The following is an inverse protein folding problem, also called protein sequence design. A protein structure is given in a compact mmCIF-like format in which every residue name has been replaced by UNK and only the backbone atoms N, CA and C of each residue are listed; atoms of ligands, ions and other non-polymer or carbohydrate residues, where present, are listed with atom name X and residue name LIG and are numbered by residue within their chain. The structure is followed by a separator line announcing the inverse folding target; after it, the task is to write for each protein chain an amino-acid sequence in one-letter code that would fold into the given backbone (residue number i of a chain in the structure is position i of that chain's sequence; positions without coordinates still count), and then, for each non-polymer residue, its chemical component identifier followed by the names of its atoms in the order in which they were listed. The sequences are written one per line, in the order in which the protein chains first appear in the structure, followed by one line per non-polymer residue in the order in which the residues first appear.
data_IF_331476976231
#
_entry.id   IF_331476976231
#
_cell.length_a   1.000
_cell.length_b   1.000
_cell.length_c   1.000
_cell.angle_alpha   90.00
_cell.angle_beta   90.00
_cell.angle_gamma   90.00
#
_symmetry.space_group_name_H-M   'P 1'
#
loop_
_entity.id
_entity.type
_entity.pdbx_description
1 polymer ?
#
# COMPACT_ATOMS: atom_id res chain seq x y z
N UNK A 1 -33.53 -23.84 -5.40
CA UNK A 1 -33.64 -22.63 -5.17
C UNK A 1 -32.18 -22.46 -4.09
N UNK A 2 -31.56 -21.58 -4.83
CA UNK A 2 -29.75 -21.35 -4.76
C UNK A 2 -29.75 -20.92 -2.96
N UNK A 3 -29.27 -21.37 -2.27
CA UNK A 3 -28.76 -21.35 -1.05
C UNK A 3 -27.82 -20.15 -1.24
N UNK A 4 -28.20 -18.63 -0.60
CA UNK A 4 -26.82 -17.80 -0.85
C UNK A 4 -25.10 -18.66 -0.34
N UNK A 5 -24.41 -18.08 -1.04
CA UNK A 5 -23.00 -18.52 -0.09
C UNK A 5 -23.27 -17.89 0.78
N UNK A 6 -22.58 -18.63 2.17
CA UNK A 6 -22.32 -17.57 3.35
C UNK A 6 -21.24 -17.49 3.19
N UNK A 7 -20.99 -15.68 2.31
CA UNK A 7 -19.48 -15.16 2.27
C UNK A 7 -19.28 -14.32 3.50
N UNK A 8 -19.10 -15.06 4.99
CA UNK A 8 -19.15 -14.84 6.09
C UNK A 8 -17.63 -14.56 5.96
N UNK A 9 -17.19 -13.05 5.98
CA UNK A 9 -15.96 -12.73 5.90
C UNK A 9 -15.31 -13.37 6.77
N UNK A 10 -13.80 -14.26 6.18
CA UNK A 10 -13.09 -15.16 7.31
C UNK A 10 -12.04 -13.98 8.33
N UNK A 11 -12.18 -12.96 7.79
CA UNK A 11 -11.84 -12.03 8.40
C UNK A 11 -12.54 -11.04 9.46
N UNK A 12 -12.45 -10.41 10.71
CA UNK A 12 -13.44 -9.33 11.05
C UNK A 12 -13.21 -8.05 10.91
N UNK A 13 -13.91 -7.25 10.75
CA UNK A 13 -13.52 -5.84 10.62
C UNK A 13 -12.16 -4.93 11.14
N UNK A 14 -11.93 -5.23 12.02
CA UNK A 14 -11.05 -4.65 13.33
C UNK A 14 -9.57 -5.92 12.78
N UNK A 15 -9.52 -7.28 12.19
CA UNK A 15 -8.46 -8.13 11.95
C UNK A 15 -8.07 -7.19 10.58
N UNK A 16 -9.10 -6.81 9.37
CA UNK A 16 -8.67 -5.49 8.30
C UNK A 16 -7.97 -4.82 8.35
N UNK A 17 -8.76 -3.93 9.93
CA UNK A 17 -8.56 -2.72 10.04
C UNK A 17 -6.90 -2.84 10.28
N UNK A 18 -6.13 -3.87 11.06
CA UNK A 18 -4.80 -4.33 11.57
C UNK A 18 -4.02 -4.57 10.48
N UNK A 19 -4.53 -5.15 9.92
CA UNK A 19 -3.84 -5.50 8.70
C UNK A 19 -3.33 -4.37 7.70
N UNK A 20 -4.40 -3.40 7.46
CA UNK A 20 -4.34 -1.77 6.77
C UNK A 20 -3.21 -1.28 7.38
N UNK A 21 -3.46 -1.14 8.91
CA UNK A 21 -2.39 -0.53 9.77
C UNK A 21 -0.93 -1.22 9.27
N UNK A 22 -0.74 -2.29 9.53
CA UNK A 22 0.41 -2.73 8.95
C UNK A 22 1.12 -2.44 7.84
N UNK A 23 0.12 -2.54 6.63
CA UNK A 23 0.43 -2.08 5.82
C UNK A 23 1.26 -0.57 5.50
N UNK A 24 0.44 0.12 6.05
CA UNK A 24 0.90 1.78 6.17
C UNK A 24 2.29 1.49 6.63
N UNK A 25 2.51 1.08 8.21
CA UNK A 25 4.16 1.41 8.16
C UNK A 25 4.95 0.71 7.00
N UNK A 26 4.64 -0.82 6.86
CA UNK A 26 5.19 -1.45 5.75
C UNK A 26 5.59 -0.28 4.58
N UNK A 27 4.57 0.63 4.24
CA UNK A 27 4.81 1.54 3.31
C UNK A 27 5.63 2.73 3.49
N UNK A 28 5.65 3.09 4.96
CA UNK A 28 6.44 4.40 5.72
C UNK A 28 7.96 3.68 5.64
N UNK A 29 8.23 2.34 5.89
CA UNK A 29 9.83 1.95 6.18
C UNK A 29 10.34 1.56 4.73
N UNK A 30 9.67 1.41 3.13
CA UNK A 30 9.68 1.35 1.67
C UNK A 30 10.05 2.56 1.45
N UNK A 31 9.73 3.46 1.84
CA UNK A 31 9.79 5.12 1.75
C UNK A 31 10.75 5.57 2.59
N UNK A 32 10.93 5.25 3.66
CA UNK A 32 12.09 5.66 4.43
C UNK A 32 13.56 4.63 3.77
N UNK A 33 13.65 3.79 3.40
CA UNK A 33 14.79 2.22 2.91
C UNK A 33 15.02 3.56 1.18
N UNK A 34 14.13 3.25 0.21
CA UNK A 34 14.20 3.79 -1.27
C UNK A 34 14.50 5.55 -1.07
N UNK A 35 14.53 5.70 -0.09
CA UNK A 35 15.15 7.64 -0.19
C UNK A 35 16.32 6.97 0.50
N UNK A 36 16.55 6.16 1.46
CA UNK A 36 18.09 6.20 1.89
C UNK A 36 19.36 5.44 0.73
N UNK A 37 18.22 4.39 -0.05
CA UNK A 37 19.10 4.09 -1.29
C UNK A 37 19.22 5.44 -2.21
N UNK A 38 18.58 6.25 -2.37
CA UNK A 38 18.71 7.08 -3.47
C UNK A 38 19.91 8.19 -2.95
N UNK A 39 19.55 8.13 -1.44
CA UNK A 39 21.31 9.52 -1.15
C UNK A 39 22.33 8.66 -1.31
N UNK A 40 22.71 7.29 -0.78
CA UNK A 40 23.56 6.28 -0.91
C UNK A 40 23.95 6.59 -2.66
N UNK A 41 23.48 6.05 -3.97
CA UNK A 41 23.69 6.13 -4.96
C UNK A 41 24.09 6.94 -5.53
N UNK A 42 23.12 8.59 -4.83
CA UNK A 42 23.95 10.23 -5.12
C UNK A 42 25.05 10.26 -4.77
N UNK A 43 25.38 9.59 -3.58
CA UNK A 43 27.22 10.18 -2.60
C UNK A 43 28.04 9.12 -3.56
N UNK A 44 28.03 8.05 -3.74
CA UNK A 44 28.49 7.31 -4.33
C UNK A 44 28.99 7.56 -5.94
N UNK A 45 27.75 8.19 -7.05
CA UNK A 45 28.28 8.84 -8.17
C UNK A 45 28.90 10.15 -7.93
N UNK A 46 28.50 10.89 -6.81
CA UNK A 46 29.49 12.14 -6.70
C UNK A 46 30.78 11.73 -6.36
N UNK A 47 31.15 10.67 -5.88
CA UNK A 47 32.65 10.50 -5.22
C UNK A 47 33.50 9.66 -6.42
N UNK A 48 32.44 8.28 -7.12
CA UNK A 48 32.86 7.85 -8.36
C UNK A 48 33.07 8.42 -9.64
N UNK A 49 34.57 8.82 -9.55
CA UNK A 49 34.83 9.84 -11.05
C UNK A 49 35.49 8.96 -11.89
N UNK A 50 34.19 8.29 -12.37
CA UNK A 50 34.27 7.36 -14.02
C UNK A 50 33.14 7.72 -14.75
N UNK A 51 33.71 7.34 -16.44
CA UNK A 51 32.40 7.58 -17.15
C UNK A 51 31.32 6.96 -16.86
N UNK A 52 31.53 5.93 -16.10
CA UNK A 52 30.43 4.34 -15.83
C UNK A 52 29.47 4.70 -14.91
N UNK A 53 29.47 6.55 -13.79
CA UNK A 53 29.01 6.84 -13.06
C UNK A 53 27.33 7.36 -13.41
N UNK A 54 27.35 8.38 -14.40
CA UNK A 54 26.20 9.11 -14.81
C UNK A 54 25.57 7.87 -15.26
N UNK A 55 25.60 6.80 -16.27
CA UNK A 55 25.04 5.88 -16.15
C UNK A 55 23.99 5.12 -15.23
N UNK A 56 25.36 4.88 -14.32
CA UNK A 56 24.78 4.40 -12.79
C UNK A 56 23.52 4.68 -12.16
N UNK A 57 23.90 5.95 -12.13
CA UNK A 57 23.25 7.09 -11.61
C UNK A 57 21.51 7.10 -12.29
N UNK A 58 21.97 7.03 -13.58
CA UNK A 58 20.74 7.25 -14.79
C UNK A 58 19.57 6.20 -14.42
N UNK A 59 20.04 4.86 -14.64
CA UNK A 59 19.84 3.33 -14.30
C UNK A 59 19.19 3.16 -13.05
N UNK A 60 19.71 3.65 -12.10
CA UNK A 60 19.12 3.91 -10.68
C UNK A 60 17.79 4.78 -10.48
N UNK A 61 18.05 5.70 -11.30
CA UNK A 61 16.60 7.04 -11.02
C UNK A 61 15.42 6.10 -12.16
N UNK A 62 15.70 5.32 -13.31
CA UNK A 62 14.70 4.52 -14.01
C UNK A 62 14.15 3.55 -12.69
N UNK A 63 14.75 2.71 -11.59
CA UNK A 63 14.40 1.89 -11.47
C UNK A 63 13.59 2.47 -9.88
N UNK A 64 14.44 4.08 -9.61
CA UNK A 64 13.36 4.83 -8.12
C UNK A 64 12.23 5.43 -8.75
N UNK A 65 11.77 5.56 -10.19
CA UNK A 65 10.14 5.87 -10.86
C UNK A 65 9.43 4.88 -9.93
N UNK A 66 9.93 3.22 -10.59
CA UNK A 66 9.06 2.16 -10.40
C UNK A 66 8.75 1.96 -8.63
N UNK A 67 9.57 2.36 -7.87
CA UNK A 67 9.38 2.68 -6.61
C UNK A 67 8.61 3.45 -6.39
N UNK A 68 8.41 4.60 -6.89
CA UNK A 68 7.17 5.67 -6.77
C UNK A 68 5.75 5.22 -7.19
N UNK A 69 6.12 4.36 -8.20
CA UNK A 69 4.68 3.46 -8.65
C UNK A 69 4.05 2.45 -7.98
N UNK A 70 5.30 1.59 -6.90
CA UNK A 70 4.52 0.93 -6.43
C UNK A 70 4.09 1.43 -4.81
N UNK A 71 4.65 2.67 -4.73
CA UNK A 71 3.75 3.28 -3.41
C UNK A 71 2.60 3.63 -3.64
N UNK A 72 2.28 4.13 -5.04
CA UNK A 72 0.74 4.57 -5.25
C UNK A 72 -0.08 3.47 -6.06
N UNK A 73 0.14 1.97 -5.73
CA UNK A 73 -0.71 0.99 -6.12
C UNK A 73 -0.99 0.68 -5.09
N UNK A 74 0.08 0.63 -3.61
CA UNK A 74 -0.14 0.22 -2.44
C UNK A 74 -0.92 1.15 -1.88
N UNK A 75 -0.66 2.38 -1.94
CA UNK A 75 -1.79 3.35 -1.43
C UNK A 75 -3.36 3.67 -1.73
N UNK A 76 -3.51 2.97 -3.64
CA UNK A 76 -4.82 2.77 -3.62
C UNK A 76 -5.47 2.04 -2.92
N UNK A 77 -4.72 0.71 -3.07
CA UNK A 77 -5.22 -0.73 -2.58
C UNK A 77 -5.37 -0.57 -1.29
N UNK A 78 -4.93 0.17 -0.21
CA UNK A 78 -5.14 0.93 0.87
C UNK A 78 -6.56 1.21 1.54
N UNK A 79 -6.80 2.61 0.89
CA UNK A 79 -7.62 3.12 0.31
C UNK A 79 -8.94 2.64 -0.28
N UNK A 80 -8.59 1.60 -0.62
CA UNK A 80 -9.83 0.88 -1.45
C UNK A 80 -10.57 -0.04 -0.45
N UNK A 81 -9.52 -1.04 0.10
CA UNK A 81 -9.99 -1.54 1.36
C UNK A 81 -10.71 -0.80 2.52
N UNK A 82 -10.10 0.17 2.93
CA UNK A 82 -10.53 0.94 4.03
C UNK A 82 -12.20 1.72 3.50
N UNK A 83 -12.31 1.59 2.54
CA UNK A 83 -13.70 2.30 1.65
C UNK A 83 -14.83 1.36 1.40
N UNK A 84 -14.36 -0.65 1.50
CA UNK A 84 -14.96 -1.24 1.38
C UNK A 84 -15.31 -1.50 2.76
N UNK A 85 -14.23 -1.37 3.72
CA UNK A 85 -14.91 -1.78 5.30
C UNK A 85 -15.53 -0.65 5.64
N UNK A 86 -15.78 0.51 5.32
CA UNK A 86 -16.53 1.94 5.88
C UNK A 86 -18.28 1.50 5.16
N UNK A 87 -18.07 0.89 3.99
CA UNK A 87 -19.39 0.66 2.95
C UNK A 87 -20.18 -0.77 3.31
N UNK A 88 -19.49 -1.36 3.97
CA UNK A 88 -19.78 -3.21 4.80
C UNK A 88 -20.31 -2.48 5.95
N UNK A 89 -19.73 -1.76 6.87
CA UNK A 89 -19.94 -1.36 8.20
C UNK A 89 -21.60 -0.71 7.87
N UNK A 90 -21.81 0.25 6.87
CA UNK A 90 -22.84 1.08 7.02
C UNK A 90 -24.03 0.23 6.60
N UNK A 91 -23.75 -0.76 5.27
CA UNK A 91 -24.84 -1.67 5.90
C UNK A 91 -24.98 -2.49 6.09
N UNK A 92 -24.15 -3.37 7.00
CA UNK A 92 -24.77 -3.85 8.37
C UNK A 92 -25.52 -3.12 9.92
N UNK A 93 -24.84 -1.73 9.82
CA UNK A 93 -26.15 -0.87 10.51
C UNK A 93 -27.25 -0.17 10.35
N UNK A 94 -27.59 -0.26 8.76
CA UNK A 94 -29.22 -0.05 8.02
C UNK A 94 -29.69 -1.55 8.01
N UNK A 95 -29.17 -2.72 8.29
CA UNK A 95 -29.73 -3.85 8.30
C UNK A 95 -30.33 -4.61 9.76
N UNK A 96 -29.14 -3.76 10.77
CA UNK A 96 -29.67 -4.04 12.05
C UNK A 96 -30.83 -2.85 12.27
N UNK A 97 -31.13 -1.83 11.98
CA UNK A 97 -31.97 -1.08 11.63
C UNK A 97 -33.78 -1.45 11.45
N UNK A 98 -33.51 -2.10 10.03
CA UNK A 98 -34.55 -2.35 9.46
C UNK A 98 -34.91 -3.92 9.91
N UNK A 99 -34.32 -4.67 10.58
CA UNK A 99 -35.37 -5.93 11.20
C UNK A 99 -35.52 -5.85 12.83
N UNK A 100 -35.42 -4.41 12.95
CA UNK A 100 -36.08 -3.62 14.67
C UNK A 100 -37.56 -2.99 14.38
N UNK A 101 -38.58 -3.76 13.38
CA UNK A 101 -40.05 -3.23 13.11
C UNK A 101 -40.63 -4.29 12.78
#
# INVERSE_FOLDING_TARGET
MIMAANSQLSMTYADMEKEIAKLKNFMSTFETTTSKMTSSVNMLCDNWKAQASPVYRADYTKLAKNFTQTKTVVDQLIKSTEKYIADMQKLDQAYSKSKVQ
#
